data_IF_414384238701
#
_entry.id   IF_414384238701
#
_cell.length_a   1.000
_cell.length_b   1.000
_cell.length_c   1.000
_cell.angle_alpha   90.00
_cell.angle_beta   90.00
_cell.angle_gamma   90.00
#
_symmetry.space_group_name_H-M   'P 1'
#
loop_
_entity.id
_entity.type
_entity.pdbx_description
1 polymer ?
#
# COMPACT_ATOMS: atom_id res chain seq x y z
N UNK A 1 11.58 -8.31 -67.94
CA UNK A 1 12.95 -8.85 -67.60
C UNK A 1 14.44 -8.31 -67.24
N UNK A 2 14.26 -9.18 -65.96
CA UNK A 2 15.54 -8.48 -64.56
C UNK A 2 15.67 -7.55 -65.00
N UNK A 3 15.58 -6.93 -63.04
CA UNK A 3 16.39 -7.37 -61.90
C UNK A 3 17.93 -7.45 -61.27
N UNK A 4 18.29 -6.29 -60.64
CA UNK A 4 19.07 -6.99 -59.92
C UNK A 4 19.48 -5.29 -58.97
N UNK A 5 18.98 -4.67 -57.93
CA UNK A 5 19.76 -5.07 -56.58
C UNK A 5 21.31 -4.22 -56.81
N UNK A 6 21.55 -3.07 -55.63
CA UNK A 6 21.02 -2.76 -54.18
C UNK A 6 21.66 -1.44 -53.70
N UNK A 7 21.00 -0.55 -52.59
CA UNK A 7 21.70 -0.09 -51.39
C UNK A 7 21.07 0.62 -50.67
N UNK A 8 20.10 0.49 -49.57
CA UNK A 8 20.44 0.02 -48.61
C UNK A 8 20.29 1.16 -47.56
N UNK A 9 19.54 1.92 -46.71
CA UNK A 9 19.23 3.14 -45.72
C UNK A 9 18.40 2.41 -45.18
N UNK A 10 19.26 2.13 -43.76
CA UNK A 10 18.41 1.40 -42.40
C UNK A 10 17.72 2.22 -41.86
N UNK A 11 16.15 2.12 -42.09
CA UNK A 11 15.26 2.51 -40.71
C UNK A 11 15.35 1.97 -39.58
N UNK A 12 15.89 2.28 -38.79
CA UNK A 12 15.90 1.98 -37.34
C UNK A 12 14.36 1.85 -36.87
N UNK A 13 13.89 0.52 -36.61
CA UNK A 13 12.57 0.59 -35.93
C UNK A 13 12.78 0.73 -34.67
N UNK A 14 13.02 1.76 -33.77
CA UNK A 14 12.87 1.86 -32.20
C UNK A 14 11.03 0.41 -32.44
N UNK A 15 11.78 -0.08 -31.47
CA UNK A 15 10.64 -1.40 -30.59
C UNK A 15 9.94 -0.25 -29.77
N UNK A 16 8.93 0.28 -29.63
CA UNK A 16 8.43 0.71 -27.61
C UNK A 16 8.60 -0.66 -27.37
N UNK A 17 9.85 -0.84 -26.31
CA UNK A 17 9.22 -1.75 -25.27
C UNK A 17 7.71 -1.77 -24.81
N UNK A 18 6.74 -2.14 -25.14
CA UNK A 18 5.58 -2.19 -23.85
C UNK A 18 6.06 -2.81 -23.48
N UNK A 19 6.43 -2.71 -22.08
CA UNK A 19 6.41 -3.63 -20.95
C UNK A 19 4.88 -3.34 -20.56
N UNK A 20 4.33 -4.63 -20.93
CA UNK A 20 2.78 -5.35 -19.95
C UNK A 20 3.72 -5.18 -18.62
N UNK A 21 3.30 -4.48 -18.00
CA UNK A 21 3.28 -4.74 -16.03
C UNK A 21 2.46 -5.40 -16.18
N UNK A 22 2.47 -6.66 -15.47
CA UNK A 22 1.88 -7.63 -15.42
C UNK A 22 1.26 -7.31 -13.97
N UNK A 23 -0.62 -7.79 -13.98
CA UNK A 23 -1.49 -7.63 -13.27
C UNK A 23 -1.10 -7.50 -11.84
N UNK A 24 -0.79 -8.35 -11.70
CA UNK A 24 0.12 -8.89 -10.26
C UNK A 24 1.02 -7.87 -9.83
N UNK A 25 1.74 -6.89 -10.64
CA UNK A 25 2.14 -5.95 -10.14
C UNK A 25 1.77 -4.65 -9.56
N UNK A 26 0.22 -4.84 -9.22
CA UNK A 26 -0.34 -3.97 -9.05
C UNK A 26 -0.62 -3.68 -7.30
N UNK A 27 -0.67 -5.06 -6.92
CA UNK A 27 -1.43 -5.18 -5.33
C UNK A 27 -0.18 -5.14 -4.47
N UNK A 28 -0.90 -5.26 -3.17
CA UNK A 28 0.21 -5.20 -2.18
C UNK A 28 0.54 -6.72 -1.65
N UNK A 29 1.65 -7.38 -1.78
CA UNK A 29 1.94 -8.45 -1.48
C UNK A 29 1.44 -9.11 0.25
N UNK A 30 1.32 -7.76 0.81
CA UNK A 30 1.04 -8.12 2.63
C UNK A 30 -0.30 -7.66 2.52
N UNK A 31 -0.76 -8.62 3.86
CA UNK A 31 -2.66 -7.94 4.35
C UNK A 31 -2.71 -6.46 5.19
N UNK A 32 -3.48 -5.91 4.09
CA UNK A 32 -3.72 -4.50 4.65
C UNK A 32 -3.86 -4.19 6.43
N UNK A 33 -4.32 -5.54 6.92
CA UNK A 33 -4.62 -5.85 8.74
C UNK A 33 -3.53 -6.13 9.20
N UNK A 34 -3.12 -6.86 8.85
CA UNK A 34 -2.07 -7.63 10.11
C UNK A 34 -0.67 -7.54 9.47
N UNK A 35 -0.45 -7.11 8.31
CA UNK A 35 0.38 -7.13 7.42
C UNK A 35 1.66 -8.34 7.09
N UNK A 36 0.66 -9.34 7.37
CA UNK A 36 1.33 -10.52 7.00
C UNK A 36 0.87 -10.87 5.87
N UNK A 37 1.51 -11.81 5.04
CA UNK A 37 2.03 -11.94 3.18
C UNK A 37 0.66 -13.74 3.20
N UNK A 38 0.96 -14.39 2.46
CA UNK A 38 0.45 -15.83 2.13
C UNK A 38 -0.72 -15.38 1.22
N UNK A 39 -2.17 -16.35 1.22
CA UNK A 39 -2.96 -15.99 0.56
C UNK A 39 -3.75 -14.85 0.77
N UNK A 40 -3.91 -13.78 -0.23
CA UNK A 40 -4.43 -12.58 -0.34
C UNK A 40 -5.51 -12.20 -1.27
N UNK A 41 -6.51 -12.02 -0.77
CA UNK A 41 -7.64 -11.23 -1.45
C UNK A 41 -6.99 -10.01 -2.27
N UNK A 42 -7.65 -9.75 -3.76
CA UNK A 42 -7.22 -8.18 -3.63
C UNK A 42 -8.32 -7.02 -3.85
N UNK A 43 -8.66 -6.08 -3.16
CA UNK A 43 -9.77 -5.29 -3.27
C UNK A 43 -9.90 -4.48 -4.82
N UNK A 44 -10.50 -5.19 -5.83
CA UNK A 44 -10.49 -4.17 -7.27
C UNK A 44 -10.93 -2.65 -7.22
N UNK A 45 -11.37 -2.04 -6.22
CA UNK A 45 -11.68 -0.28 -5.99
C UNK A 45 -10.58 0.26 -5.54
N UNK A 46 -10.91 1.35 -5.58
CA UNK A 46 -9.74 2.42 -5.51
C UNK A 46 -8.26 2.49 -4.68
N UNK A 47 -8.50 1.32 -3.79
CA UNK A 47 -7.59 1.22 -2.78
C UNK A 47 -6.66 0.17 -3.06
N UNK A 48 -7.16 -0.90 -3.75
CA UNK A 48 -6.12 -1.79 -4.19
C UNK A 48 -5.22 -2.67 -3.13
N UNK A 49 -5.71 -2.54 -2.02
CA UNK A 49 -5.54 -3.28 -1.10
C UNK A 49 -5.32 -4.67 -0.66
N UNK A 50 -4.73 -5.66 0.10
CA UNK A 50 -4.96 -6.83 -0.13
C UNK A 50 -5.43 -7.53 1.42
N UNK A 51 -5.98 -8.59 1.57
CA UNK A 51 -6.31 -8.64 2.53
C UNK A 51 -6.53 -10.89 2.74
N UNK A 52 -6.19 -11.37 4.13
CA UNK A 52 -6.55 -12.67 4.60
C UNK A 52 -8.11 -12.65 3.70
N UNK A 53 -8.47 -13.40 3.12
CA UNK A 53 -10.18 -13.24 2.62
C UNK A 53 -10.72 -13.83 4.25
N UNK A 54 -10.44 -14.99 4.89
CA UNK A 54 -11.20 -15.98 5.69
C UNK A 54 -10.04 -16.16 6.99
N UNK A 55 -10.97 -16.47 8.39
CA UNK A 55 -9.73 -16.71 9.15
C UNK A 55 -9.15 -17.75 9.55
N UNK A 56 -9.48 -18.58 8.40
CA UNK A 56 -8.79 -20.37 9.22
C UNK A 56 -7.83 -20.55 7.71
N UNK A 57 -7.50 -19.23 7.66
CA UNK A 57 -6.07 -19.70 6.67
C UNK A 57 -5.04 -19.73 8.20
N UNK A 58 -3.69 -20.40 7.49
CA UNK A 58 -2.98 -20.25 8.84
C UNK A 58 -2.11 -18.93 8.87
N UNK A 59 -2.13 -18.18 7.74
CA UNK A 59 -1.07 -16.72 8.00
C UNK A 59 -1.95 -15.93 8.58
N UNK A 60 -3.20 -16.14 8.54
CA UNK A 60 -4.19 -15.26 9.35
C UNK A 60 -4.49 -15.69 11.16
N UNK A 61 -4.18 -16.72 11.48
CA UNK A 61 -4.14 -17.42 12.54
C UNK A 61 -2.86 -16.59 13.64
N UNK A 62 -1.86 -17.33 11.94
CA UNK A 62 -0.61 -16.71 13.14
C UNK A 62 -0.39 -15.28 13.43
N UNK A 63 -1.03 -14.45 12.61
CA UNK A 63 -0.60 -13.16 12.89
C UNK A 63 -2.14 -12.41 13.64
N UNK A 64 -3.05 -13.07 13.74
CA UNK A 64 -4.52 -12.98 14.75
C UNK A 64 -4.71 -11.94 13.93
N UNK A 65 -5.29 -12.49 12.13
CA UNK A 65 -5.63 -11.72 11.50
C UNK A 65 -7.41 -11.33 11.63
N UNK A 66 -7.76 -10.10 11.77
CA UNK A 66 -9.56 -9.99 11.72
C UNK A 66 -9.48 -10.74 10.14
N UNK A 67 -9.35 -10.67 9.50
CA UNK A 67 -9.47 -10.36 8.31
C UNK A 67 -10.54 -10.07 7.49
N UNK A 68 -10.55 -10.23 5.72
CA UNK A 68 -12.15 -9.84 5.44
C UNK A 68 -13.66 -10.54 5.24
N UNK A 69 -13.33 -11.82 6.47
CA UNK A 69 -14.35 -12.29 6.71
C UNK A 69 -15.26 -13.16 5.68
N UNK A 70 -14.88 -13.21 4.10
CA UNK A 70 -15.72 -13.50 3.13
C UNK A 70 -16.51 -14.51 3.53
N UNK A 71 -17.34 -15.25 2.58
CA UNK A 71 -18.04 -16.13 2.09
C UNK A 71 -17.53 -17.12 0.93
N UNK A 72 -17.82 -18.02 0.75
CA UNK A 72 -17.20 -19.02 0.06
C UNK A 72 -17.77 -18.21 -1.90
N UNK A 73 -19.28 -17.76 -1.45
CA UNK A 73 -19.89 -17.00 -2.49
C UNK A 73 -19.82 -15.89 -2.57
N UNK A 74 -18.74 -15.26 -1.83
CA UNK A 74 -18.07 -13.83 -2.00
C UNK A 74 -16.85 -13.94 -2.63
N UNK A 75 -16.42 -15.22 -2.51
CA UNK A 75 -14.78 -15.16 -3.16
C UNK A 75 -14.71 -15.57 -4.31
N UNK A 76 -15.89 -16.23 -4.82
CA UNK A 76 -16.61 -16.65 -6.50
C UNK A 76 -16.66 -15.10 -7.48
N UNK A 77 -16.50 -13.57 -6.73
CA UNK A 77 -16.86 -12.29 -7.65
C UNK A 77 -15.83 -11.93 -7.13
N UNK A 78 -15.67 -10.53 -8.27
CA UNK A 78 -14.61 -9.85 -7.82
C UNK A 78 -15.01 -8.64 -6.83
N UNK A 79 -13.62 -8.71 -5.71
CA UNK A 79 -14.02 -8.36 -4.38
C UNK A 79 -13.48 -6.96 -4.20
N UNK A 80 -14.09 -6.17 -3.20
CA UNK A 80 -14.12 -4.56 -2.74
C UNK A 80 -14.21 -4.52 -1.53
N UNK A 81 -13.10 -3.88 -0.77
CA UNK A 81 -13.44 -4.06 0.42
C UNK A 81 -14.80 -2.72 0.65
N UNK A 82 -14.68 -3.08 2.17
CA UNK A 82 -16.03 -2.38 3.06
C UNK A 82 -15.49 -0.40 2.34
N UNK A 83 -13.85 -0.16 2.69
CA UNK A 83 -14.02 1.38 2.34
C UNK A 83 -13.98 1.94 1.05
N UNK A 84 -13.68 0.95 0.05
CA UNK A 84 -14.15 1.35 -1.05
C UNK A 84 -15.87 1.40 -1.69
N UNK A 85 -16.07 0.10 -1.31
CA UNK A 85 -17.65 0.66 -1.22
C UNK A 85 -18.36 1.85 -0.91
N UNK A 86 -18.02 1.98 0.73
CA UNK A 86 -18.76 3.51 1.02
C UNK A 86 -17.49 4.46 0.46
N UNK A 87 -16.45 4.37 -0.33
CA UNK A 87 -15.82 5.62 -0.18
C UNK A 87 -15.26 6.79 0.81
N UNK A 88 -14.86 5.70 1.82
CA UNK A 88 -14.59 6.06 3.12
C UNK A 88 -12.78 5.42 3.56
N UNK A 89 -12.04 6.13 2.84
CA UNK A 89 -10.28 5.99 2.87
C UNK A 89 -9.87 7.01 3.93
N UNK A 90 -8.66 5.71 4.78
CA UNK A 90 -8.07 6.35 5.67
C UNK A 90 -6.75 6.97 4.71
N UNK A 91 -6.69 8.37 6.01
CA UNK A 91 -5.88 9.16 5.41
C UNK A 91 -4.33 8.67 5.96
N UNK A 92 -3.03 8.38 4.97
CA UNK A 92 -2.06 7.59 4.99
C UNK A 92 -1.13 8.22 6.35
N UNK A 93 -1.30 9.87 6.75
CA UNK A 93 -0.98 10.39 7.84
C UNK A 93 -1.60 10.29 8.98
N UNK A 94 -2.50 10.38 9.31
CA UNK A 94 -3.33 10.29 10.80
C UNK A 94 -4.18 8.93 11.25
N UNK A 95 -4.01 8.38 10.20
CA UNK A 95 -4.89 7.11 10.10
C UNK A 95 -6.32 7.48 9.99
N UNK A 96 -6.80 8.65 10.18
CA UNK A 96 -8.39 8.71 10.41
C UNK A 96 -9.05 8.87 9.18
N UNK A 97 -10.47 7.98 8.87
CA UNK A 97 -11.32 7.82 7.87
C UNK A 97 -11.61 9.22 7.43
N UNK A 98 -11.63 9.46 6.01
CA UNK A 98 -12.43 10.75 5.42
C UNK A 98 -13.26 10.32 3.82
N UNK A 99 -14.42 10.72 3.50
CA UNK A 99 -14.96 10.36 2.77
C UNK A 99 -14.19 11.20 1.08
N UNK A 100 -14.17 10.18 0.34
CA UNK A 100 -13.41 9.99 -0.94
C UNK A 100 -14.43 10.19 -2.33
N UNK A 101 -15.85 10.14 -1.72
CA UNK A 101 -16.71 10.25 -3.22
C UNK A 101 -16.55 11.95 -3.49
N UNK A 102 -16.63 11.36 -4.75
CA UNK A 102 -16.23 13.07 -5.76
C UNK A 102 -18.13 13.09 -5.77
N UNK A 103 -19.03 13.10 -5.63
CA UNK A 103 -20.43 13.30 -5.82
C UNK A 103 -20.60 14.01 -4.36
N UNK A 104 -20.11 13.90 -3.31
CA UNK A 104 -19.98 14.38 -2.49
C UNK A 104 -18.88 15.35 -1.64
N UNK A 105 -18.73 15.84 -0.29
CA UNK A 105 -17.62 16.36 0.33
C UNK A 105 -16.09 15.74 -0.11
N UNK A 106 -15.54 15.11 -0.88
CA UNK A 106 -14.42 14.62 -0.62
C UNK A 106 -13.72 15.68 0.45
N UNK A 107 -13.41 14.47 1.39
CA UNK A 107 -12.63 14.41 2.43
C UNK A 107 -10.98 14.30 2.61
N UNK A 108 -10.83 12.98 1.94
CA UNK A 108 -9.56 12.83 1.69
C UNK A 108 -8.99 12.27 0.17
N UNK A 109 -7.98 12.59 -0.23
CA UNK A 109 -7.50 12.64 -1.72
C UNK A 109 -6.28 11.92 -2.15
N UNK A 110 -6.61 10.82 -3.03
CA UNK A 110 -5.49 9.57 -3.75
C UNK A 110 -4.16 10.56 -4.07
N UNK A 111 -3.35 10.08 -3.88
CA UNK A 111 -2.25 9.99 -4.74
C UNK A 111 -2.35 9.98 -6.02
N UNK A 112 -1.68 11.28 -7.29
CA UNK A 112 -1.76 11.44 -8.51
C UNK A 112 -0.93 10.15 -8.96
N UNK A 113 0.30 9.53 -8.33
CA UNK A 113 1.16 8.65 -8.46
C UNK A 113 0.48 7.04 -7.94
N UNK A 114 1.45 5.81 -8.75
CA UNK A 114 0.93 4.28 -8.48
C UNK A 114 0.63 3.95 -7.07
N UNK A 115 0.82 4.91 -5.66
CA UNK A 115 1.16 4.62 -4.58
C UNK A 115 -0.24 3.99 -3.71
N UNK A 116 -1.37 4.38 -4.61
CA UNK A 116 -2.60 4.59 -4.05
C UNK A 116 -3.44 5.21 -2.22
N UNK A 117 -2.65 5.53 -2.19
CA UNK A 117 -2.36 6.00 -0.69
C UNK A 117 -3.46 7.27 -1.04
N UNK A 118 -4.60 7.77 0.03
CA UNK A 118 -5.42 8.83 0.35
C UNK A 118 -4.87 9.29 1.85
N UNK A 119 -5.35 10.93 0.96
CA UNK A 119 -4.47 11.83 2.59
C UNK A 119 -6.13 12.60 2.55
N UNK A 120 -6.00 13.65 3.40
CA UNK A 120 -6.77 14.78 4.05
C UNK A 120 -5.19 15.85 3.53
N UNK A 121 -6.18 16.53 3.01
CA UNK A 121 -5.09 17.81 2.12
C UNK A 121 -4.51 18.52 3.30
N UNK A 122 -4.67 18.50 4.27
CA UNK A 122 -3.73 19.36 5.90
C UNK A 122 -2.79 18.64 6.35
N UNK A 123 -3.34 17.27 6.45
CA UNK A 123 -2.10 15.93 6.46
C UNK A 123 -0.75 16.17 5.28
N UNK A 124 -1.30 16.43 4.05
CA UNK A 124 -0.07 15.62 3.05
C UNK A 124 0.42 17.34 2.83
N UNK A 125 -0.31 18.81 2.78
CA UNK A 125 0.48 19.89 2.80
C UNK A 125 1.36 20.03 3.85
N UNK A 126 1.52 20.17 5.29
CA UNK A 126 2.13 19.92 5.84
C UNK A 126 3.28 19.18 5.78
N UNK A 127 3.13 18.25 4.88
CA UNK A 127 4.51 17.74 4.99
C UNK A 127 5.48 17.71 3.88
N UNK A 128 4.77 18.21 2.54
CA UNK A 128 5.29 18.62 1.51
C UNK A 128 5.59 20.37 1.46
N UNK A 129 5.15 20.93 2.43
CA UNK A 129 6.03 22.51 2.70
C UNK A 129 6.36 22.42 3.93
N UNK A 130 7.35 21.78 4.07
CA UNK A 130 7.95 21.92 6.01
C UNK A 130 8.03 23.72 6.51
N UNK A 131 7.49 23.68 7.54
CA UNK A 131 7.62 25.54 8.51
C UNK A 131 7.15 26.68 7.01
N UNK A 132 6.60 26.46 5.70
CA UNK A 132 6.05 27.47 5.10
C UNK A 132 4.67 27.08 4.88
N UNK A 133 3.91 27.89 5.76
CA UNK A 133 2.58 28.46 6.07
C UNK A 133 1.57 28.62 4.80
N UNK A 134 2.28 29.83 3.90
CA UNK A 134 1.50 30.19 2.84
C UNK A 134 1.61 29.22 2.01
N UNK A 135 2.45 28.45 2.01
CA UNK A 135 2.38 27.41 0.80
C UNK A 135 1.50 26.09 1.48
N UNK A 136 1.95 25.70 2.41
CA UNK A 136 0.27 24.94 3.02
C UNK A 136 -0.75 25.24 2.77
N UNK A 137 -1.07 26.66 3.15
CA UNK A 137 -2.68 27.07 2.89
C UNK A 137 -2.68 26.59 1.16
N UNK A 138 -1.86 27.20 0.48
CA UNK A 138 -2.36 27.53 -0.95
C UNK A 138 -2.24 25.95 -1.46
N UNK A 139 -1.73 24.89 -1.26
CA UNK A 139 -1.50 23.53 -1.96
C UNK A 139 -2.55 22.55 -1.08
N UNK A 140 -3.30 23.12 0.10
CA UNK A 140 -4.37 22.38 0.87
C UNK A 140 -5.64 23.04 -0.11
N UNK A 141 -5.78 24.47 -0.42
CA UNK A 141 -6.85 24.74 -1.57
C UNK A 141 -6.47 24.02 -2.72
N UNK A 142 -5.92 23.92 -3.38
CA UNK A 142 -5.33 23.05 -4.10
C UNK A 142 -5.88 21.55 -4.48
N UNK A 143 -5.38 21.13 -3.20
CA UNK A 143 -6.06 19.79 -3.47
C UNK A 143 -7.16 19.41 -2.86
N UNK A 144 -7.78 20.20 -2.33
CA UNK A 144 -9.36 20.11 -1.64
C UNK A 144 -10.00 20.71 -3.28
N UNK A 145 -9.86 21.59 -4.30
CA UNK A 145 -10.12 21.46 -5.77
C UNK A 145 -9.83 20.57 -6.75
N UNK A 146 -9.62 19.51 -5.81
CA UNK A 146 -8.56 18.21 -6.89
C UNK A 146 -7.82 18.32 -8.06
N UNK A 147 -7.06 19.34 -7.88
CA UNK A 147 -5.48 19.42 -8.73
C UNK A 147 -4.64 17.79 -7.89
N UNK A 148 -4.80 17.28 -9.09
CA UNK A 148 -3.31 16.39 -8.55
C UNK A 148 -2.19 16.65 -7.64
N UNK A 149 -1.38 15.70 -7.01
CA UNK A 149 -0.56 16.26 -6.17
C UNK A 149 -0.05 14.20 -6.07
N UNK A 150 1.59 14.34 -5.51
CA UNK A 150 2.64 13.78 -5.45
C UNK A 150 2.65 13.47 -4.01
N UNK A 151 2.50 12.40 -3.38
CA UNK A 151 3.03 12.20 -2.00
C UNK A 151 4.00 11.98 -1.42
N UNK A 152 4.97 12.38 -0.13
CA UNK A 152 6.16 12.21 0.16
C UNK A 152 6.40 11.12 -0.03
N UNK A 153 6.20 9.69 -0.18
CA UNK A 153 6.44 8.41 -0.70
C UNK A 153 7.27 8.30 -1.30
N UNK A 154 6.83 9.12 -2.67
CA UNK A 154 7.72 9.25 -3.97
C UNK A 154 9.13 9.40 -3.82
N UNK A 155 9.44 10.42 -2.64
CA UNK A 155 10.92 10.95 -2.70
C UNK A 155 11.55 10.45 -1.54
N UNK A 156 12.98 10.04 -1.49
CA UNK A 156 13.66 10.01 -0.16
C UNK A 156 13.72 11.15 0.77
N UNK A 157 13.05 10.77 1.96
CA UNK A 157 13.34 11.43 3.00
C UNK A 157 14.59 12.48 3.30
N UNK A 158 15.58 11.33 3.48
CA UNK A 158 17.10 12.43 3.54
C UNK A 158 17.36 13.05 2.33
N UNK A 159 17.60 12.39 1.08
CA UNK A 159 18.68 13.55 0.17
C UNK A 159 17.49 13.83 -0.55
N UNK A 160 15.64 13.70 -0.70
CA UNK A 160 15.11 14.17 -1.33
C UNK A 160 15.16 14.33 -2.89
N UNK A 161 15.41 13.41 -3.33
CA UNK A 161 15.64 12.34 -5.07
C UNK A 161 14.43 11.42 -4.87
N UNK A 162 13.98 11.31 -6.19
CA UNK A 162 12.95 9.82 -6.76
C UNK A 162 13.49 8.46 -6.58
N UNK A 163 13.22 7.54 -6.45
CA UNK A 163 13.70 6.19 -6.80
C UNK A 163 14.59 6.29 -8.09
N UNK A 164 15.55 5.14 -8.42
CA UNK A 164 15.85 4.82 -9.73
C UNK A 164 15.68 2.75 -9.09
N UNK A 165 14.92 2.52 -9.85
CA UNK A 165 14.54 0.83 -9.77
C UNK A 165 15.87 0.08 -10.03
N UNK A 166 16.50 0.46 -11.19
CA UNK A 166 17.64 -0.58 -11.43
C UNK A 166 19.23 0.34 -11.22
N UNK A 167 19.24 0.67 -9.93
CA UNK A 167 20.27 0.79 -9.02
C UNK A 167 19.59 0.68 -7.72
N UNK A 168 20.33 -0.83 -7.06
CA UNK A 168 19.86 -1.01 -5.71
C UNK A 168 20.11 -0.44 -4.82
N UNK A 169 21.06 0.02 -4.57
CA UNK A 169 21.19 1.92 -3.32
C UNK A 169 20.07 2.94 -3.16
N UNK A 170 19.57 2.85 -4.92
CA UNK A 170 18.49 4.09 -4.76
C UNK A 170 17.03 3.54 -5.02
N UNK A 171 17.11 2.03 -4.81
CA UNK A 171 15.67 1.33 -4.82
C UNK A 171 15.03 1.84 -3.37
N UNK A 172 13.63 2.09 -3.22
CA UNK A 172 12.90 2.50 -1.94
C UNK A 172 12.89 1.39 -1.09
N UNK A 173 13.23 1.89 0.13
CA UNK A 173 12.75 1.34 1.29
C UNK A 173 11.21 2.58 1.99
N UNK A 174 9.82 1.44 1.66
CA UNK A 174 8.67 2.36 2.27
C UNK A 174 8.62 1.59 3.35
N UNK A 175 8.35 2.71 4.60
CA UNK A 175 7.30 2.37 5.88
C UNK A 175 5.98 2.19 5.70
N UNK A 176 5.50 0.86 6.10
CA UNK A 176 3.62 0.22 5.78
C UNK A 176 3.41 1.44 6.83
N UNK A 177 4.15 2.27 8.00
CA UNK A 177 3.02 2.97 9.10
C UNK A 177 2.99 4.38 8.57
N UNK A 178 3.78 4.98 7.57
CA UNK A 178 3.67 6.75 7.23
C UNK A 178 4.29 6.79 5.85
N UNK A 179 4.07 7.94 5.49
CA UNK A 179 4.74 8.18 3.97
C UNK A 179 6.21 8.54 3.35
N UNK A 180 7.22 7.82 4.72
CA UNK A 180 8.47 8.01 4.83
C UNK A 180 8.85 7.05 3.91
N UNK A 181 9.34 7.25 3.02
CA UNK A 181 10.76 6.26 2.08
C UNK A 181 12.38 6.55 2.27
N UNK A 182 13.09 5.85 1.94
CA UNK A 182 14.15 5.86 1.87
C UNK A 182 14.89 5.28 0.73
N UNK A 183 15.88 5.85 0.23
CA UNK A 183 17.08 5.01 -0.69
C UNK A 183 17.60 4.07 0.31
N UNK A 184 17.84 2.64 -0.39
CA UNK A 184 18.36 1.89 0.52
C UNK A 184 20.11 2.34 0.95
N UNK A 185 20.68 2.81 0.20
CA UNK A 185 21.59 3.75 0.74
C UNK A 185 21.73 4.28 1.99
N UNK A 186 20.25 5.18 2.31
CA UNK A 186 19.84 6.66 2.90
C UNK A 186 19.18 5.84 4.18
N UNK A 187 18.76 4.80 4.26
CA UNK A 187 18.06 4.16 5.36
C UNK A 187 19.06 3.80 6.26
N UNK A 188 18.72 4.25 7.46
CA UNK A 188 18.94 4.15 9.07
C UNK A 188 19.49 2.56 9.64
N UNK A 189 20.74 2.55 9.94
CA UNK A 189 21.49 1.38 9.61
C UNK A 189 20.76 0.50 11.03
N UNK A 190 19.84 1.10 12.23
CA UNK A 190 19.26 0.84 12.93
C UNK A 190 18.24 0.15 12.50
N UNK A 191 17.51 0.39 11.04
CA UNK A 191 16.30 -0.86 10.39
C UNK A 191 17.11 -2.09 10.36
N UNK A 192 16.81 -2.98 10.97
CA UNK A 192 16.91 -4.36 11.12
C UNK A 192 16.62 -5.54 9.86
N UNK A 193 16.99 -6.14 8.93
CA UNK A 193 16.29 -6.89 7.64
C UNK A 193 16.07 -8.10 8.11
N UNK A 194 15.12 -9.06 8.11
CA UNK A 194 14.91 -10.00 8.43
C UNK A 194 15.53 -11.04 8.24
N UNK A 195 16.51 -10.92 7.23
CA UNK A 195 17.79 -12.20 6.57
C UNK A 195 19.12 -11.59 7.33
N UNK A 196 18.89 -10.69 7.78
CA UNK A 196 20.33 -10.09 8.71
C UNK A 196 19.86 -10.38 10.79
N UNK A 197 18.71 -10.41 10.57
CA UNK A 197 18.78 -10.43 11.95
C UNK A 197 19.14 -12.12 12.57
N UNK A 198 19.66 -12.02 14.02
CA UNK A 198 19.87 -12.93 15.05
C UNK A 198 18.08 -12.84 15.65
N UNK A 199 17.87 -14.16 17.02
CA UNK A 199 16.71 -14.37 17.37
C UNK A 199 16.22 -12.80 18.70
N UNK A 200 17.16 -12.27 18.84
CA UNK A 200 16.87 -10.83 20.00
C UNK A 200 16.86 -9.85 19.20
N UNK A 201 17.17 -9.70 17.77
CA UNK A 201 16.82 -8.70 17.00
C UNK A 201 15.20 -8.12 16.90
N UNK A 202 15.12 -6.57 16.86
CA UNK A 202 14.06 -6.39 16.41
C UNK A 202 13.56 -6.14 14.82
N UNK A 203 13.35 -6.72 14.10
CA UNK A 203 13.28 -6.75 12.91
C UNK A 203 12.15 -5.62 12.45
N UNK A 204 12.78 -4.76 11.48
CA UNK A 204 12.30 -3.62 10.83
C UNK A 204 11.98 -3.40 9.41
N UNK A 205 12.33 -4.88 8.96
CA UNK A 205 12.37 -4.57 7.21
C UNK A 205 12.39 -5.80 7.05
N UNK A 206 11.95 -6.41 5.28
CA UNK A 206 11.52 -7.20 4.72
C UNK A 206 11.73 -5.96 3.14
N UNK A 207 12.71 -7.31 2.25
CA UNK A 207 13.15 -7.01 0.79
C UNK A 207 12.48 -7.86 0.23
N UNK A 208 11.37 -6.87 -1.16
CA UNK A 208 10.78 -7.94 -1.95
C UNK A 208 9.47 -7.46 -1.81
N UNK A 209 8.78 -7.48 -0.45
CA UNK A 209 7.41 -6.78 -0.23
C UNK A 209 6.48 -5.98 -0.79
N UNK A 210 7.30 -5.26 -1.70
CA UNK A 210 6.98 -4.50 -2.48
C UNK A 210 6.80 -3.92 -3.79
N UNK A 211 5.97 -3.51 -4.80
CA UNK A 211 6.03 -3.66 -5.88
C UNK A 211 7.35 -3.14 -6.79
N UNK A 212 7.69 -3.79 -7.63
CA UNK A 212 9.55 -3.89 -7.98
C UNK A 212 10.36 -4.01 -6.55
N UNK A 213 10.37 -5.00 -6.22
CA UNK A 213 10.90 -5.68 -5.64
C UNK A 213 11.42 -4.39 -4.46
N UNK A 214 10.48 -3.93 -4.01
CA UNK A 214 10.72 -2.73 -2.93
C UNK A 214 10.99 -3.13 -1.05
N UNK A 215 11.82 -2.48 -0.82
CA UNK A 215 11.65 -3.27 0.97
C UNK A 215 10.75 -2.67 1.33
N UNK A 216 9.47 -3.41 2.31
CA UNK A 216 8.72 -3.01 2.68
C UNK A 216 9.37 -2.63 4.55
N UNK A 217 9.55 -1.74 5.35
CA UNK A 217 10.09 -1.47 6.34
C UNK A 217 8.89 -0.96 7.77
N UNK A 218 9.39 -0.53 8.72
CA UNK A 218 8.57 -0.08 9.84
C UNK A 218 10.00 0.97 10.31
N UNK A 219 9.32 2.24 9.97
CA UNK A 219 10.50 3.32 10.79
C UNK A 219 10.43 3.63 11.87
N UNK A 220 11.84 4.46 12.76
CA UNK A 220 11.94 4.63 13.80
C UNK A 220 10.80 5.51 14.72
N UNK A 221 10.26 6.18 14.24
CA UNK A 221 8.99 6.72 14.54
C UNK A 221 8.16 6.05 14.92
N UNK A 222 8.11 4.54 14.79
CA UNK A 222 7.10 3.49 14.80
C UNK A 222 7.93 2.95 16.00
N UNK A 223 6.83 2.85 17.24
CA UNK A 223 7.11 2.14 18.34
C UNK A 223 6.63 0.89 17.89
N UNK A 224 7.69 -0.28 18.09
CA UNK A 224 7.04 -1.80 18.11
C UNK A 224 6.04 -2.33 19.34
N UNK A 225 5.15 -2.57 18.85
CA UNK A 225 4.35 -3.51 19.90
C UNK A 225 4.85 -5.12 20.14
N UNK A 226 5.15 -5.06 21.42
CA UNK A 226 6.34 -6.82 21.80
C UNK A 226 5.26 -7.85 21.10
N UNK A 227 3.90 -7.58 21.51
CA UNK A 227 3.15 -8.97 21.49
C UNK A 227 3.10 -9.40 20.05
N UNK A 228 2.75 -8.02 18.99
CA UNK A 228 2.64 -8.21 17.50
C UNK A 228 3.91 -8.59 16.76
N UNK A 229 4.82 -7.74 17.21
CA UNK A 229 5.93 -7.92 16.48
C UNK A 229 6.09 -7.09 15.68
N UNK A 230 4.96 -5.72 15.58
CA UNK A 230 4.75 -4.84 14.54
C UNK A 230 4.50 -3.63 15.05
N UNK A 231 4.88 -2.46 14.62
CA UNK A 231 3.91 -1.31 15.29
C UNK A 231 2.33 -1.83 15.19
N UNK A 232 1.92 -0.81 16.45
CA UNK A 232 -0.04 -0.61 16.33
C UNK A 232 -0.63 -0.38 14.88
N UNK A 233 -1.63 -1.07 14.53
CA UNK A 233 -2.09 -1.66 13.59
C UNK A 233 -2.86 -0.20 13.37
N UNK A 234 -3.19 0.85 13.24
CA UNK A 234 -4.09 1.69 13.29
C UNK A 234 -5.06 1.73 12.16
N UNK A 235 -4.70 0.58 10.92
CA UNK A 235 -5.76 0.21 10.28
C UNK A 235 -7.27 0.25 10.28
N UNK A 236 -8.36 1.07 10.29
CA UNK A 236 -10.01 0.92 10.01
C UNK A 236 -10.44 0.64 8.68
N UNK A 237 -11.27 -0.42 8.91
CA UNK A 237 -12.35 -1.00 7.53
C UNK A 237 -13.40 -1.24 8.43
N UNK A 238 -14.21 -0.66 7.94
CA UNK A 238 -15.69 -0.28 7.97
C UNK A 238 -16.30 -1.91 8.08
N UNK A 239 -16.96 -2.11 9.08
CA UNK A 239 -17.73 -3.00 9.48
C UNK A 239 -17.34 -4.25 9.86
N UNK A 240 -15.38 -4.47 9.54
CA UNK A 240 -15.29 -6.26 10.14
C UNK A 240 -15.60 -6.63 10.92
N UNK A 241 -15.78 -6.07 12.43
CA UNK A 241 -16.01 -6.62 14.03
C UNK A 241 -17.61 -7.22 13.73
N UNK A 242 -18.55 -6.43 13.08
CA UNK A 242 -19.83 -6.69 12.87
C UNK A 242 -19.91 -8.42 11.73
N UNK A 243 -19.39 -8.57 10.70
CA UNK A 243 -18.77 -9.46 9.73
C UNK A 243 -18.12 -10.91 10.63
N UNK A 244 -17.35 -10.11 11.64
CA UNK A 244 -16.54 -11.53 12.66
C UNK A 244 -17.79 -11.85 13.06
N UNK A 245 -18.25 -11.48 14.35
CA UNK A 245 -19.59 -11.39 15.10
C UNK A 245 -20.45 -12.83 14.05
N UNK A 246 -21.09 -11.97 12.64
CA UNK A 246 -22.26 -12.52 12.10
C UNK A 246 -21.50 -14.33 11.84
N UNK A 247 -20.08 -14.01 11.23
CA UNK A 247 -19.57 -15.36 11.24
C UNK A 247 -19.55 -16.54 11.92
N UNK A 248 -18.83 -16.04 13.55
CA UNK A 248 -18.93 -16.59 14.74
C UNK A 248 -20.56 -17.54 14.91
N UNK A 249 -21.42 -16.60 15.25
CA UNK A 249 -23.02 -17.06 15.34
C UNK A 249 -23.10 -17.85 13.88
N UNK A 250 -22.98 -18.07 12.64
CA UNK A 250 -23.13 -18.85 11.59
C UNK A 250 -22.45 -20.03 12.23
N UNK A 251 -21.44 -20.04 12.26
CA UNK A 251 -20.41 -21.45 12.89
C UNK A 251 -21.37 -22.11 13.29
N UNK A 252 -21.46 -20.87 15.00
CA UNK A 252 -22.39 -22.04 15.94
C UNK A 252 -23.78 -22.38 15.63
N UNK A 253 -24.45 -22.28 14.68
CA UNK A 253 -25.45 -22.56 14.51
C UNK A 253 -25.35 -23.73 13.80
N UNK A 254 -24.29 -23.85 12.40
CA UNK A 254 -24.13 -25.04 12.05
C UNK A 254 -24.02 -26.23 12.99
N UNK A 255 -22.92 -26.34 13.76
CA UNK A 255 -22.28 -26.96 14.89
C UNK A 255 -23.55 -27.46 16.19
N UNK A 256 -24.70 -26.90 15.93
CA UNK A 256 -26.17 -27.15 16.51
C UNK A 256 -27.09 -27.73 16.01
N UNK A 257 -26.67 -27.88 14.31
CA UNK A 257 -27.61 -28.87 13.84
C UNK A 257 -27.26 -29.86 12.76
N UNK A 258 -25.87 -30.36 13.67
CA UNK A 258 -25.56 -31.74 12.83
C UNK A 258 -25.21 -32.66 14.45
#
# INVERSE_FOLDING_TARGET
MDCKTQDNDMISKQTEDIVYEKEDELFETVCAICDNGGHLICCEGKCFRSFHATPDTEEAQDSVCETACLTSEELEKPYECENCKYSLHQCFVCAELGSSDESSKTEVFRCSATCRHFYHPRCVAKLLSKKDKAKQRALKEKIAAGEPFTCPAHKCVVCKKPENVKVEGMQFAICRRCPKAYHMKCLPSNIMFDHLAGDDDEIRGWIGLFIKSRALIYCLEHKMDPELGTPARPIIVRNILNRKKERLMEAHFKNLFI
#
